data_IF_680916825302
#
_entry.id   IF_680916825302
#
_cell.length_a   1.000
_cell.length_b   1.000
_cell.length_c   1.000
_cell.angle_alpha   90.00
_cell.angle_beta   90.00
_cell.angle_gamma   90.00
#
_symmetry.space_group_name_H-M   'P 1'
#
loop_
_entity.id
_entity.type
_entity.pdbx_description
1 polymer ?
#
# COMPACT_ATOMS: atom_id res chain seq x y z
N UNK A 1 -7.42 9.31 24.56
CA UNK A 1 -6.47 9.77 23.51
C UNK A 1 -5.42 9.17 24.22
N UNK A 2 -4.05 8.07 24.01
CA UNK A 2 -3.23 8.10 24.02
C UNK A 2 -2.56 9.24 23.48
N UNK A 3 -1.91 10.46 24.20
CA UNK A 3 -1.06 11.17 23.17
C UNK A 3 0.45 10.71 23.55
N UNK A 4 0.89 10.06 22.84
CA UNK A 4 2.66 9.94 22.64
C UNK A 4 3.29 11.93 23.21
N UNK A 5 4.11 11.78 23.79
CA UNK A 5 4.82 13.20 23.71
C UNK A 5 5.40 13.72 22.86
N UNK A 6 5.23 13.12 21.26
CA UNK A 6 5.70 13.33 19.96
C UNK A 6 4.55 13.90 19.00
N UNK A 7 3.75 13.08 19.36
CA UNK A 7 2.20 12.86 18.87
C UNK A 7 2.40 11.60 17.81
N UNK A 8 1.49 11.49 16.97
CA UNK A 8 1.68 10.34 15.80
C UNK A 8 1.92 11.00 13.87
N UNK A 9 2.58 9.85 13.38
CA UNK A 9 2.60 10.23 12.60
C UNK A 9 1.16 9.79 11.32
N UNK A 10 0.81 10.60 10.34
CA UNK A 10 -0.17 10.36 9.58
C UNK A 10 0.12 9.78 8.03
N UNK A 11 -0.36 8.37 7.57
CA UNK A 11 0.02 7.98 5.98
C UNK A 11 -0.83 8.10 5.47
N UNK A 12 -1.06 8.63 4.41
CA UNK A 12 -2.51 8.42 3.49
C UNK A 12 -1.67 7.67 2.24
N UNK A 13 -2.81 6.82 1.90
CA UNK A 13 -2.62 5.76 0.55
C UNK A 13 -3.98 6.48 -0.21
N UNK A 14 -3.76 6.58 -1.83
CA UNK A 14 -5.17 6.38 -2.27
C UNK A 14 -5.36 5.32 -2.95
N UNK A 15 -6.14 4.99 -3.28
CA UNK A 15 -6.69 3.89 -3.88
C UNK A 15 -6.98 3.99 -5.39
N UNK A 16 -7.12 5.09 -5.69
CA UNK A 16 -7.37 5.30 -7.55
C UNK A 16 -7.55 6.99 -7.55
N UNK A 17 -7.34 7.23 -8.58
CA UNK A 17 -7.40 8.16 -9.53
C UNK A 17 -9.18 8.77 -9.72
N UNK A 18 -9.52 9.98 -9.48
CA UNK A 18 -10.56 9.93 -10.63
C UNK A 18 -10.99 9.47 -11.77
N UNK A 19 -12.28 8.75 -12.37
CA UNK A 19 -11.92 8.04 -13.22
C UNK A 19 -11.72 8.46 -15.02
N UNK A 20 -12.16 9.91 -14.67
CA UNK A 20 -11.72 10.91 -16.06
C UNK A 20 -10.35 11.02 -16.37
N UNK A 21 -9.34 10.67 -15.58
CA UNK A 21 -7.57 10.81 -15.09
C UNK A 21 -7.37 9.31 -16.37
N UNK A 22 -8.35 8.12 -15.75
CA UNK A 22 -8.11 6.71 -15.96
C UNK A 22 -8.26 6.00 -17.21
N UNK A 23 -7.04 5.18 -17.99
CA UNK A 23 -7.30 4.83 -19.34
C UNK A 23 -9.31 3.71 -19.38
N UNK A 24 -9.63 3.32 -18.37
CA UNK A 24 -10.96 2.58 -17.60
C UNK A 24 -12.50 3.52 -17.73
N UNK A 25 -11.92 5.17 -17.62
CA UNK A 25 -13.17 5.61 -17.23
C UNK A 25 -13.76 5.07 -15.95
N UNK A 26 -13.32 4.58 -14.75
CA UNK A 26 -13.57 3.83 -13.88
C UNK A 26 -13.12 4.29 -12.60
N UNK A 27 -13.46 4.14 -11.16
CA UNK A 27 -12.94 3.83 -10.24
C UNK A 27 -12.40 2.66 -9.77
N UNK A 28 -12.65 1.41 -10.76
CA UNK A 28 -12.17 0.02 -10.36
C UNK A 28 -11.30 -0.42 -11.44
N UNK A 29 -9.89 -0.70 -11.31
CA UNK A 29 -8.94 -1.02 -11.72
C UNK A 29 -8.36 -0.11 -12.84
N UNK A 30 -7.86 -0.15 -13.94
CA UNK A 30 -7.12 1.02 -15.18
C UNK A 30 -6.26 1.26 -14.70
N UNK A 31 -5.50 2.00 -15.63
CA UNK A 31 -4.20 2.96 -15.41
C UNK A 31 -4.54 4.39 -15.50
N UNK A 32 -3.83 5.23 -14.88
CA UNK A 32 -3.38 6.67 -14.66
C UNK A 32 -2.60 6.70 -15.89
N UNK A 33 -3.93 7.89 -17.02
CA UNK A 33 -3.40 8.67 -18.00
C UNK A 33 -2.06 9.09 -18.13
N UNK A 34 -0.59 8.88 -18.51
CA UNK A 34 0.53 9.84 -18.49
C UNK A 34 -0.20 11.55 -18.88
N UNK A 35 -1.13 11.66 -19.30
CA UNK A 35 -1.40 13.45 -19.56
C UNK A 35 -1.86 13.93 -18.47
N UNK A 36 -1.81 13.14 -17.56
CA UNK A 36 -2.76 13.28 -16.40
C UNK A 36 -1.96 13.06 -14.81
N UNK A 37 -0.73 12.87 -15.39
CA UNK A 37 0.90 12.31 -14.18
C UNK A 37 0.81 13.86 -13.45
N UNK A 38 1.13 15.18 -14.38
CA UNK A 38 1.12 16.47 -13.94
C UNK A 38 -0.17 16.50 -12.97
N UNK A 39 -1.08 15.98 -13.31
CA UNK A 39 -2.70 16.83 -12.39
C UNK A 39 -2.55 16.22 -11.74
N UNK A 40 -2.54 14.92 -11.50
CA UNK A 40 -2.26 13.47 -10.16
C UNK A 40 -1.58 14.40 -9.50
N UNK A 41 -0.05 14.44 -9.66
CA UNK A 41 1.03 14.86 -8.36
C UNK A 41 0.37 16.48 -7.82
N UNK A 42 -0.36 17.32 -8.60
CA UNK A 42 -0.86 18.71 -8.40
C UNK A 42 -1.77 18.25 -7.33
N UNK A 43 -2.38 17.42 -7.20
CA UNK A 43 -3.69 16.64 -6.22
C UNK A 43 -3.20 16.45 -4.82
N UNK A 44 -1.92 15.67 -5.26
CA UNK A 44 -1.29 15.06 -3.89
C UNK A 44 -0.72 16.58 -3.00
N UNK A 45 -0.08 17.77 -3.75
CA UNK A 45 0.23 19.04 -3.14
C UNK A 45 -0.67 19.81 -2.95
N UNK A 46 -1.89 19.59 -3.27
CA UNK A 46 -3.56 19.96 -2.85
C UNK A 46 -3.95 19.70 -1.78
N UNK A 47 -3.45 18.21 -1.29
CA UNK A 47 -4.33 17.27 -0.48
C UNK A 47 -3.38 18.02 0.80
N UNK A 48 -2.13 17.76 0.53
CA UNK A 48 -1.05 18.35 1.86
C UNK A 48 -1.59 19.58 2.40
N UNK A 49 -1.33 20.63 1.47
CA UNK A 49 -1.61 22.03 1.65
C UNK A 49 -2.77 21.91 2.79
N UNK A 50 -4.36 21.14 1.75
CA UNK A 50 -5.26 21.63 2.85
C UNK A 50 -5.51 20.83 4.11
N UNK A 51 -4.85 19.92 4.32
CA UNK A 51 -4.91 19.05 5.44
C UNK A 51 -3.99 19.77 6.37
N UNK A 52 -2.94 20.60 5.83
CA UNK A 52 -2.24 20.91 6.69
C UNK A 52 -2.65 22.87 7.61
N UNK A 53 -3.85 23.19 6.53
CA UNK A 53 -4.06 24.42 6.69
C UNK A 53 -5.33 23.89 8.09
N UNK A 54 -6.04 22.90 8.30
CA UNK A 54 -6.84 22.65 9.25
C UNK A 54 -5.76 22.13 10.52
N UNK A 55 -4.38 22.36 10.50
CA UNK A 55 -4.07 21.73 11.55
C UNK A 55 -3.16 19.97 11.49
N UNK A 56 -3.22 19.82 10.44
CA UNK A 56 -3.09 18.07 10.25
C UNK A 56 -1.85 18.21 9.16
N UNK A 57 -0.48 17.52 9.78
CA UNK A 57 0.36 17.11 9.11
C UNK A 57 0.68 15.71 8.54
N UNK A 58 0.32 15.81 7.21
CA UNK A 58 0.48 14.77 6.42
C UNK A 58 2.10 13.90 6.60
N UNK A 59 2.35 13.26 7.37
CA UNK A 59 4.06 12.72 7.45
C UNK A 59 4.21 11.90 6.08
N UNK A 60 3.65 11.39 5.55
CA UNK A 60 3.37 10.53 4.01
C UNK A 60 2.39 10.18 3.79
N UNK A 61 2.92 9.46 2.52
CA UNK A 61 2.12 8.92 1.99
C UNK A 61 2.58 7.78 0.91
N UNK A 62 1.64 7.15 0.45
CA UNK A 62 2.10 5.76 -0.74
C UNK A 62 1.28 6.33 -1.80
N UNK A 63 2.30 6.14 -3.06
CA UNK A 63 1.65 6.42 -4.28
C UNK A 63 0.34 5.85 -4.87
N UNK A 64 0.19 4.77 -4.35
CA UNK A 64 -1.11 4.37 -4.75
C UNK A 64 -1.17 3.37 -3.78
N UNK A 65 -2.17 2.64 -3.21
CA UNK A 65 -2.44 1.47 -2.73
C UNK A 65 -2.69 0.11 -3.39
N UNK A 66 -2.28 -0.86 -3.15
CA UNK A 66 -1.96 -1.96 -4.01
C UNK A 66 -2.25 -1.28 -5.73
N UNK A 67 -0.90 -1.49 -6.27
CA UNK A 67 -1.02 -1.30 -7.18
C UNK A 67 -0.77 -2.26 -8.33
N UNK A 68 -0.94 -3.33 -8.08
CA UNK A 68 -1.00 -4.77 -8.77
C UNK A 68 -2.48 -5.18 -9.25
N UNK A 69 -3.23 -4.23 -8.20
CA UNK A 69 -4.94 -4.29 -8.52
C UNK A 69 -5.21 -5.42 -7.24
N UNK A 70 -6.43 -5.37 -7.03
CA UNK A 70 -7.47 -6.05 -6.14
C UNK A 70 -8.35 -7.12 -6.77
N UNK A 71 -8.09 -7.31 -7.65
CA UNK A 71 -8.92 -8.88 -8.73
C UNK A 71 -10.59 -8.00 -9.07
N UNK A 72 -10.37 -6.41 -8.82
CA UNK A 72 -11.88 -5.76 -9.25
C UNK A 72 -12.79 -5.68 -8.12
N UNK A 73 -12.75 -5.60 -6.80
CA UNK A 73 -13.62 -5.44 -5.61
C UNK A 73 -13.98 -4.43 -5.47
N UNK A 74 -12.99 -3.45 -5.43
CA UNK A 74 -13.25 -2.20 -5.08
C UNK A 74 -12.65 -1.08 -6.19
N UNK A 75 -12.23 0.07 -5.21
CA UNK A 75 -11.71 1.24 -5.71
C UNK A 75 -10.23 0.79 -6.07
N UNK A 76 -9.43 0.98 -7.50
CA UNK A 76 -8.17 0.66 -6.92
C UNK A 76 -7.73 1.37 -8.66
N UNK A 77 -6.14 1.31 -8.91
CA UNK A 77 -5.51 2.08 -9.76
C UNK A 77 -4.58 0.96 -10.28
N UNK A 78 -3.80 0.56 -10.88
CA UNK A 78 -3.25 0.12 -11.51
C UNK A 78 -1.73 0.80 -12.16
N UNK A 79 -0.96 0.84 -11.59
CA UNK A 79 0.55 0.83 -11.91
C UNK A 79 1.78 -0.40 -12.34
N UNK A 80 2.54 -0.28 -13.03
CA UNK A 80 3.67 -1.17 -13.49
C UNK A 80 4.65 -0.66 -11.96
N UNK A 81 5.63 -1.23 -11.91
CA UNK A 81 7.49 -0.41 -11.11
C UNK A 81 7.55 0.72 -11.58
N UNK A 82 8.04 0.27 -13.75
CA UNK A 82 8.24 1.55 -14.01
C UNK A 82 7.30 2.87 -14.22
N UNK A 83 6.25 2.32 -14.40
CA UNK A 83 4.72 4.12 -14.29
C UNK A 83 4.97 4.37 -13.06
N UNK A 84 5.28 3.66 -11.80
CA UNK A 84 5.07 4.12 -10.77
C UNK A 84 6.75 5.88 -10.46
N UNK A 85 7.88 4.69 -10.67
CA UNK A 85 8.79 4.96 -10.74
C UNK A 85 9.20 6.61 -12.14
N UNK A 86 8.63 6.28 -13.01
CA UNK A 86 8.50 7.33 -13.81
C UNK A 86 7.47 8.73 -13.33
N UNK A 87 6.73 8.31 -12.82
CA UNK A 87 5.31 8.87 -12.01
C UNK A 87 6.45 9.75 -11.14
N UNK A 88 6.84 9.38 -10.13
CA UNK A 88 7.19 9.85 -8.53
C UNK A 88 8.70 10.78 -9.39
N UNK A 89 9.86 10.33 -10.66
CA UNK A 89 10.56 11.04 -10.86
C UNK A 89 10.82 12.05 -11.53
N UNK A 90 9.26 12.15 -12.60
CA UNK A 90 8.95 12.87 -13.58
C UNK A 90 8.28 14.19 -12.89
N UNK A 91 7.39 13.73 -12.44
CA UNK A 91 6.17 14.28 -11.48
C UNK A 91 5.64 14.77 -10.30
N UNK A 92 6.01 13.75 -9.27
CA UNK A 92 5.58 13.72 -8.01
C UNK A 92 6.17 13.93 -7.09
N UNK A 93 7.61 13.97 -7.18
CA UNK A 93 8.76 14.45 -6.49
C UNK A 93 9.21 15.82 -6.80
N UNK A 94 9.22 15.96 -7.70
CA UNK A 94 10.11 17.84 -8.55
C UNK A 94 8.53 18.92 -8.37
N UNK A 95 7.09 18.23 -8.24
CA UNK A 95 6.00 18.84 -7.89
C UNK A 95 5.92 19.17 -6.29
N UNK A 96 5.99 18.28 -5.45
CA UNK A 96 6.61 18.49 -4.00
C UNK A 96 7.60 19.28 -3.56
N UNK A 97 9.00 18.85 -4.05
CA UNK A 97 9.80 19.83 -3.96
C UNK A 97 9.71 21.60 -4.87
N UNK A 98 8.82 21.48 -5.30
CA UNK A 98 8.73 22.97 -5.80
C UNK A 98 7.67 23.92 -4.91
N UNK A 99 6.76 22.65 -4.35
CA UNK A 99 5.75 23.71 -3.52
C UNK A 99 6.14 23.65 -1.99
N UNK A 100 7.68 23.18 -2.22
CA UNK A 100 8.14 23.17 -0.38
C UNK A 100 7.12 22.20 0.95
N UNK A 101 6.94 21.27 0.30
CA UNK A 101 6.44 20.02 1.19
C UNK A 101 7.74 19.22 1.07
N UNK A 102 8.13 18.04 2.74
CA UNK A 102 8.98 17.72 2.93
C UNK A 102 8.19 16.61 3.76
N UNK A 103 7.23 16.30 3.12
CA UNK A 103 6.51 14.88 2.61
C UNK A 103 6.68 13.53 2.78
N UNK A 104 6.72 12.71 2.95
CA UNK A 104 7.55 11.20 2.93
C UNK A 104 6.58 10.58 1.34
N UNK A 105 7.33 10.27 0.64
CA UNK A 105 7.06 9.27 -0.76
C UNK A 105 7.14 8.33 -0.38
N UNK A 106 6.67 6.91 0.22
CA UNK A 106 6.37 5.76 0.19
C UNK A 106 6.05 4.96 -1.33
N UNK A 107 7.33 4.03 -1.72
CA UNK A 107 6.59 3.29 -2.83
C UNK A 107 6.21 2.10 -2.61
N UNK A 108 5.68 1.33 -3.41
CA UNK A 108 5.28 0.05 -4.29
C UNK A 108 4.00 -0.02 -2.77
N UNK A 109 3.63 -0.04 -1.46
CA UNK A 109 2.01 -0.29 -1.07
C UNK A 109 1.79 -1.58 -1.52
N UNK A 110 2.09 -2.76 -1.27
CA UNK A 110 1.49 -4.64 -1.90
C UNK A 110 2.24 -5.39 -1.05
N UNK A 111 1.78 -6.38 -1.09
CA UNK A 111 2.33 -8.02 -0.59
C UNK A 111 3.88 -8.40 -0.81
N UNK A 112 3.75 -8.29 0.52
CA UNK A 112 5.55 -8.72 0.81
C UNK A 112 6.34 -9.84 -0.80
N UNK A 113 5.51 -10.54 -1.41
CA UNK A 113 5.60 -11.57 -2.65
C UNK A 113 6.44 -11.09 -3.53
N UNK A 114 5.90 -9.83 -4.39
CA UNK A 114 6.34 -9.17 -5.20
C UNK A 114 7.31 -7.90 -5.25
N UNK A 115 7.78 -8.06 -4.13
CA UNK A 115 8.19 -6.85 -3.21
C UNK A 115 9.61 -6.31 -4.52
N UNK A 116 10.30 -7.64 -5.11
CA UNK A 116 11.61 -7.39 -5.53
C UNK A 116 11.68 -6.86 -6.47
N UNK A 117 10.76 -6.83 -7.54
CA UNK A 117 10.67 -6.07 -8.66
C UNK A 117 10.85 -4.63 -8.89
N UNK A 118 10.21 -3.92 -7.74
CA UNK A 118 9.73 -2.93 -7.31
C UNK A 118 10.76 -1.94 -7.14
N UNK A 119 11.76 -3.03 -6.15
CA UNK A 119 12.73 -2.39 -5.23
C UNK A 119 13.64 -2.23 -5.76
N UNK A 120 13.84 -3.39 -6.88
CA UNK A 120 15.30 -2.98 -8.21
C UNK A 120 14.96 -1.67 -8.74
N UNK A 121 13.70 -1.72 -9.62
CA UNK A 121 13.11 -0.01 -10.08
C UNK A 121 13.69 1.07 -9.17
N UNK A 122 13.02 0.98 -7.97
CA UNK A 122 12.79 2.50 -7.60
C UNK A 122 14.26 2.73 -6.82
N UNK A 123 15.02 1.90 -6.49
CA UNK A 123 16.34 2.14 -6.00
C UNK A 123 17.65 1.85 -6.96
N UNK A 124 17.25 1.26 -8.08
CA UNK A 124 18.19 1.53 -8.83
C UNK A 124 18.37 2.47 -9.94
N UNK A 125 17.40 3.26 -10.30
CA UNK A 125 17.46 4.89 -10.73
C UNK A 125 17.85 5.54 -9.97
N UNK A 126 18.95 6.39 -10.42
CA UNK A 126 19.54 7.51 -9.31
C UNK A 126 19.19 8.60 -9.62
N UNK A 127 17.91 8.98 -10.43
CA UNK A 127 16.80 10.36 -10.33
C UNK A 127 15.57 9.89 -9.41
N UNK A 128 15.32 8.97 -9.28
CA UNK A 128 13.93 8.38 -8.78
C UNK A 128 14.19 8.43 -7.34
N UNK A 129 15.17 7.52 -7.04
CA UNK A 129 15.76 6.64 -5.38
C UNK A 129 15.50 7.92 -4.60
N UNK A 130 16.08 9.05 -4.93
CA UNK A 130 16.21 10.58 -3.96
C UNK A 130 14.84 11.32 -3.58
N UNK A 131 13.40 10.69 -4.15
CA UNK A 131 12.31 11.05 -4.34
C UNK A 131 11.44 10.22 -2.89
N UNK A 132 11.99 8.55 -2.97
CA UNK A 132 11.77 8.33 -2.22
C UNK A 132 11.69 8.00 -0.50
N UNK A 133 11.02 7.83 0.52
CA UNK A 133 11.70 8.31 1.80
C UNK A 133 11.70 6.51 1.80
N UNK A 134 10.88 5.76 1.45
CA UNK A 134 10.85 4.46 1.57
C UNK A 134 10.30 3.41 0.87
N UNK A 135 9.58 2.41 1.44
CA UNK A 135 9.20 1.11 0.96
C UNK A 135 8.02 0.61 1.86
N UNK A 136 6.66 0.83 1.58
CA UNK A 136 5.41 0.40 1.87
C UNK A 136 5.38 -1.18 1.88
N UNK A 137 4.81 -1.83 2.73
CA UNK A 137 4.53 -3.26 2.33
C UNK A 137 2.73 -3.29 2.83
N UNK A 138 2.16 -4.63 2.57
CA UNK A 138 1.08 -5.31 3.23
C UNK A 138 1.41 -6.55 3.51
N UNK A 139 0.53 -7.34 4.35
CA UNK A 139 0.96 -8.94 4.95
C UNK A 139 -0.26 -9.56 4.08
N UNK A 140 -0.89 -9.78 2.70
CA UNK A 140 -1.92 -10.19 2.94
C UNK A 140 -1.38 -11.67 2.19
N UNK A 141 -0.40 -11.60 1.34
CA UNK A 141 -0.14 -12.66 0.47
C UNK A 141 -0.24 -14.31 1.21
N UNK A 142 0.47 -14.04 2.03
CA UNK A 142 0.37 -15.42 2.91
C UNK A 142 -0.28 -15.36 4.41
N UNK A 143 -0.67 -16.12 5.13
CA UNK A 143 -1.10 -16.43 6.63
C UNK A 143 -0.08 -16.84 7.50
N UNK A 144 1.24 -17.11 7.08
CA UNK A 144 2.25 -17.98 7.60
C UNK A 144 3.79 -17.69 7.47
N UNK A 145 3.80 -16.95 5.85
CA UNK A 145 5.05 -16.69 5.09
C UNK A 145 5.40 -15.06 5.39
N UNK A 146 6.28 -14.75 6.15
CA UNK A 146 6.89 -13.44 6.21
C UNK A 146 7.94 -12.43 5.17
N UNK A 147 7.96 -13.47 4.06
CA UNK A 147 8.67 -13.45 3.00
C UNK A 147 10.04 -12.80 3.50
N UNK A 148 10.62 -13.00 4.22
CA UNK A 148 11.37 -12.63 5.17
C UNK A 148 12.77 -12.20 3.89
N UNK A 149 13.46 -13.09 3.37
CA UNK A 149 13.72 -12.87 2.24
C UNK A 149 13.92 -11.26 0.89
N UNK A 150 12.56 -11.39 1.25
CA UNK A 150 12.33 -10.16 0.23
C UNK A 150 12.17 -8.65 1.30
N UNK A 151 12.31 -8.57 2.34
CA UNK A 151 12.22 -7.92 3.26
C UNK A 151 13.59 -7.59 2.95
N UNK A 152 14.49 -8.53 3.66
CA UNK A 152 16.01 -8.40 3.49
C UNK A 152 16.50 -7.76 2.04
N UNK A 153 15.99 -8.34 1.06
CA UNK A 153 16.45 -7.69 -0.49
C UNK A 153 16.14 -6.08 -0.20
N UNK A 154 14.73 -5.46 0.15
CA UNK A 154 14.55 -4.36 0.23
C UNK A 154 15.38 -3.33 1.54
N UNK A 155 15.50 -4.17 2.47
CA UNK A 155 16.47 -3.12 3.19
C UNK A 155 17.96 -3.11 2.74
N UNK A 156 18.42 -3.74 1.84
CA UNK A 156 19.93 -4.06 1.81
C UNK A 156 20.33 -3.19 0.19
N UNK A 157 18.88 -2.86 -0.51
CA UNK A 157 18.79 -2.25 -1.85
C UNK A 157 18.82 -0.47 -1.30
N UNK A 158 18.45 -0.45 0.06
CA UNK A 158 18.21 1.31 0.84
C UNK A 158 18.16 1.23 2.22
N UNK A 159 19.59 0.69 2.71
CA UNK A 159 19.45 0.26 4.26
C UNK A 159 19.02 1.94 5.18
N UNK A 160 19.49 3.23 4.13
CA UNK A 160 18.85 4.72 5.15
C UNK A 160 17.42 5.15 4.80
N UNK A 161 16.48 4.23 4.44
CA UNK A 161 14.83 4.23 3.93
C UNK A 161 14.51 3.34 4.66
N UNK A 162 13.10 4.25 4.77
CA UNK A 162 11.68 3.13 5.75
C UNK A 162 11.92 1.93 4.91
N UNK A 163 11.20 1.05 5.92
CA UNK A 163 10.84 -0.29 5.35
C UNK A 163 9.52 -0.20 6.28
N UNK A 164 8.31 -0.59 5.98
CA UNK A 164 7.05 -0.19 6.75
C UNK A 164 5.68 -0.61 6.60
N UNK A 165 5.58 -1.49 7.32
CA UNK A 165 3.69 -2.12 6.92
C UNK A 165 3.29 -1.03 7.47
N UNK A 166 2.37 -0.82 6.06
CA UNK A 166 1.01 -0.13 6.00
C UNK A 166 0.15 -0.58 6.24
N UNK A 167 -0.23 -1.51 6.17
CA UNK A 167 -1.39 -2.41 5.73
C UNK A 167 -1.47 -3.54 6.31
N UNK A 168 -1.99 -3.67 7.64
CA UNK A 168 -2.59 -5.33 8.31
C UNK A 168 -4.03 -4.80 9.02
N UNK A 169 -4.50 -6.03 8.81
CA UNK A 169 -5.58 -6.49 9.24
C UNK A 169 -5.46 -8.15 9.73
N UNK A 170 -6.21 -8.52 10.97
CA UNK A 170 -6.94 -9.49 10.78
C UNK A 170 -7.85 -10.03 9.58
N UNK A 171 -7.10 -10.57 8.71
CA UNK A 171 -8.20 -11.36 7.69
C UNK A 171 -8.82 -12.44 7.66
N UNK A 172 -9.70 -12.87 7.07
CA UNK A 172 -10.44 -13.88 6.81
C UNK A 172 -10.08 -14.59 5.49
N UNK A 173 -8.93 -14.36 5.06
CA UNK A 173 -8.26 -15.42 4.04
C UNK A 173 -8.59 -16.77 4.67
N UNK A 174 -8.24 -17.42 3.40
CA UNK A 174 -7.53 -19.00 3.56
C UNK A 174 -6.46 -19.25 4.43
N UNK A 175 -6.34 -20.29 5.23
CA UNK A 175 -5.14 -20.55 5.83
C UNK A 175 -4.71 -21.11 4.74
N UNK A 176 -3.54 -21.37 4.40
CA UNK A 176 -2.81 -21.63 3.09
C UNK A 176 -2.14 -23.56 4.25
N UNK A 177 -1.90 -23.07 5.61
CA UNK A 177 -1.31 -24.29 6.24
C UNK A 177 -2.73 -25.10 6.72
N UNK A 178 -2.72 -26.52 6.87
CA UNK A 178 -3.57 -27.27 7.28
C UNK A 178 -3.47 -28.01 8.34
N UNK A 179 -2.18 -27.77 9.01
CA UNK A 179 -1.77 -28.34 10.33
C UNK A 179 -2.44 -28.02 11.44
N UNK A 180 -2.93 -26.45 11.41
CA UNK A 180 -3.34 -25.88 12.57
C UNK A 180 -5.02 -26.60 13.00
N UNK A 181 -5.15 -27.51 13.41
CA UNK A 181 -6.28 -27.87 13.76
C UNK A 181 -7.75 -27.26 14.32
N UNK A 182 -6.66 -26.22 15.46
CA UNK A 182 -7.93 -25.42 15.62
C UNK A 182 -8.44 -24.25 14.85
N UNK A 183 -7.77 -24.03 13.97
CA UNK A 183 -8.51 -23.45 12.39
C UNK A 183 -9.81 -23.84 11.77
N UNK A 184 -9.96 -25.30 12.41
CA UNK A 184 -11.01 -25.89 11.48
C UNK A 184 -12.07 -26.62 12.49
N UNK A 185 -11.74 -26.50 13.11
CA UNK A 185 -12.79 -26.19 14.66
C UNK A 185 -14.09 -25.69 14.95
N UNK A 186 -15.00 -26.26 14.98
CA UNK A 186 -16.51 -25.75 14.78
C UNK A 186 -16.75 -23.88 16.05
N UNK A 187 -15.50 -24.08 17.06
CA UNK A 187 -15.32 -22.92 17.83
C UNK A 187 -14.62 -21.84 16.67
N UNK A 188 -13.64 -22.22 16.64
CA UNK A 188 -12.93 -21.22 15.02
C UNK A 188 -14.03 -20.70 14.08
N UNK A 189 -15.02 -21.62 13.56
CA UNK A 189 -15.80 -21.26 12.47
C UNK A 189 -16.70 -20.65 12.55
N UNK A 190 -17.60 -20.97 14.55
CA UNK A 190 -18.54 -19.93 15.19
C UNK A 190 -17.94 -18.50 15.23
N UNK A 191 -16.94 -18.18 15.17
CA UNK A 191 -16.66 -16.54 15.27
C UNK A 191 -16.81 -15.41 13.47
N UNK A 192 -17.77 -15.19 13.69
CA UNK A 192 -18.53 -13.79 13.01
C UNK A 192 -17.73 -13.87 11.75
N UNK A 193 -17.91 -14.08 10.39
CA UNK A 193 -18.09 -13.79 9.06
C UNK A 193 -19.77 -13.79 8.39
N UNK A 194 -19.76 -12.09 8.35
CA UNK A 194 -21.23 -12.15 8.62
C UNK A 194 -21.37 -11.72 6.94
N UNK A 195 -20.60 -11.33 6.24
CA UNK A 195 -20.35 -11.24 4.37
C UNK A 195 -20.48 -12.80 4.04
N UNK A 196 -19.99 -13.59 4.29
CA UNK A 196 -19.24 -14.70 4.02
C UNK A 196 -20.35 -15.85 3.54
N UNK A 197 -20.31 -16.54 2.55
CA UNK A 197 -21.30 -17.57 2.13
C UNK A 197 -20.90 -18.48 3.07
N UNK A 198 -22.46 -19.13 3.31
CA UNK A 198 -22.19 -20.29 4.10
C UNK A 198 -21.17 -21.22 3.43
N UNK A 199 -20.98 -21.41 2.56
CA UNK A 199 -20.06 -22.33 1.78
C UNK A 199 -18.24 -22.15 2.66
N UNK A 200 -18.17 -20.99 2.61
CA UNK A 200 -17.29 -19.89 3.09
C UNK A 200 -17.10 -20.53 4.19
N UNK A 201 -18.35 -20.38 5.39
CA UNK A 201 -18.36 -20.44 6.42
C UNK A 201 -17.81 -21.34 6.87
N UNK A 202 -18.29 -22.67 6.41
CA UNK A 202 -17.74 -24.00 6.30
C UNK A 202 -15.95 -24.49 6.23
N UNK A 203 -15.37 -23.69 5.14
CA UNK A 203 -14.49 -23.82 4.93
C UNK A 203 -13.37 -23.03 5.28
N UNK A 204 -13.69 -21.82 6.38
CA UNK A 204 -13.03 -21.15 7.44
C UNK A 204 -13.72 -20.72 8.48
N UNK A 205 -12.14 -20.65 9.63
CA UNK A 205 -12.70 -20.29 10.91
C UNK A 205 -12.69 -18.74 10.31
N UNK A 206 -14.21 -18.33 10.97
CA UNK A 206 -14.77 -17.04 11.20
C UNK A 206 -13.76 -16.21 11.75
N UNK A 207 -12.95 -16.49 12.16
CA UNK A 207 -11.40 -15.25 12.72
C UNK A 207 -10.29 -16.38 12.74
N UNK A 208 -8.97 -16.17 12.25
CA UNK A 208 -7.78 -16.42 12.15
C UNK A 208 -7.18 -15.62 13.70
N UNK A 209 -7.60 -16.02 15.04
CA UNK A 209 -5.92 -14.98 16.25
C UNK A 209 -4.91 -15.37 15.51
N UNK A 210 -4.58 -14.34 14.62
CA UNK A 210 -3.07 -14.31 13.74
C UNK A 210 -2.12 -13.52 15.10
N UNK A 211 -1.15 -14.30 16.32
CA UNK A 211 -0.25 -13.53 16.38
C UNK A 211 0.87 -13.57 15.15
N UNK A 212 1.17 -12.40 14.27
CA UNK A 212 1.63 -12.44 13.29
C UNK A 212 2.57 -10.90 13.91
#
# INVERSE_FOLDING_TARGET
MATSSDGFKIISSPWTAPPWMKDNNNYVGGKLLTEYYYTWALFFSKYITAYKAEGIDIWGFTVENEPLGNGNNWESMIFTPQEMNDFVKNHLGPKLKADGHDTKILGYDQNRDELKDWVEVMYQDQEAAPYFAGTAVHWYASTFDFFPEALQLAHDAAPDKYLIQTEACVDSEIPQWQDDKWYWTKEATDWGWDWASEEQKHLHPKYAPVNR
#
